data_IF_807959074365
#
_entry.id   IF_807959074365
#
_cell.length_a   1.000
_cell.length_b   1.000
_cell.length_c   1.000
_cell.angle_alpha   90.00
_cell.angle_beta   90.00
_cell.angle_gamma   90.00
#
_symmetry.space_group_name_H-M   'P 1'
#
loop_
_entity.id
_entity.type
_entity.pdbx_description
1 polymer ?
#
# COMPACT_ATOMS: atom_id res chain seq x y z
N UNK A 1 -22.10 57.25 -4.41
CA UNK A 1 -20.46 57.49 -5.64
C UNK A 1 -19.26 57.10 -4.92
N UNK A 2 -19.12 56.24 -5.77
CA UNK A 2 -17.50 55.71 -4.90
C UNK A 2 -16.15 55.95 -6.36
N UNK A 3 -15.22 56.36 -5.98
CA UNK A 3 -13.94 55.91 -6.45
C UNK A 3 -13.01 55.53 -5.62
N UNK A 4 -12.89 54.11 -5.32
CA UNK A 4 -11.84 53.50 -6.34
C UNK A 4 -10.74 53.91 -5.97
N UNK A 5 -8.99 53.79 -5.60
CA UNK A 5 -7.77 54.03 -6.14
C UNK A 5 -7.32 52.59 -5.38
N UNK A 6 -6.61 51.91 -6.60
CA UNK A 6 -6.20 50.24 -6.37
C UNK A 6 -4.67 50.89 -6.68
N UNK A 7 -3.71 50.12 -5.83
CA UNK A 7 -2.12 49.65 -6.04
C UNK A 7 -1.73 49.18 -4.82
N UNK A 8 -1.44 47.68 -4.86
CA UNK A 8 -1.13 46.33 -4.97
C UNK A 8 0.56 46.92 -4.17
N UNK A 9 0.65 45.95 -2.96
CA UNK A 9 2.38 44.83 -3.41
C UNK A 9 2.28 43.60 -2.60
N UNK A 10 2.55 42.67 -3.31
CA UNK A 10 2.32 41.44 -2.54
C UNK A 10 3.52 41.34 -1.70
N UNK A 11 2.47 40.64 -0.81
CA UNK A 11 3.56 39.84 0.43
C UNK A 11 3.39 38.60 -0.02
N UNK A 12 4.33 37.76 -0.19
CA UNK A 12 5.60 37.23 0.23
C UNK A 12 5.32 35.91 0.66
N UNK A 13 5.42 35.14 -0.25
CA UNK A 13 5.74 32.69 0.29
C UNK A 13 5.30 32.66 1.71
N UNK A 14 4.36 31.96 2.09
CA UNK A 14 4.89 30.96 2.82
C UNK A 14 4.80 29.96 2.00
N UNK A 15 5.76 28.89 1.66
CA UNK A 15 5.40 27.67 1.76
C UNK A 15 6.44 27.23 2.71
N UNK A 16 5.04 26.69 3.35
CA UNK A 16 4.97 25.52 4.34
C UNK A 16 4.73 24.58 3.17
N UNK A 17 5.46 23.77 2.47
CA UNK A 17 5.69 22.56 2.30
C UNK A 17 5.91 21.47 3.33
N UNK A 18 4.57 20.91 3.50
CA UNK A 18 4.50 19.76 4.68
C UNK A 18 5.07 18.91 3.77
N UNK A 19 5.98 18.21 3.75
CA UNK A 19 6.40 17.26 2.85
C UNK A 19 6.87 16.20 4.44
N UNK A 20 5.96 15.91 4.67
CA UNK A 20 6.11 14.88 5.72
C UNK A 20 5.65 13.61 5.08
N UNK A 21 6.16 12.97 4.48
CA UNK A 21 6.54 11.71 4.27
C UNK A 21 6.67 10.79 5.66
N UNK A 22 5.86 10.97 6.50
CA UNK A 22 5.88 9.94 7.56
C UNK A 22 5.15 8.67 7.27
N UNK A 23 5.55 7.92 7.94
CA UNK A 23 5.62 6.17 7.43
C UNK A 23 3.68 6.14 7.43
N UNK A 24 2.96 6.91 6.63
CA UNK A 24 1.51 6.52 6.63
C UNK A 24 1.05 5.54 7.33
N UNK A 25 0.42 5.83 8.54
CA UNK A 25 0.21 4.88 9.58
C UNK A 25 -1.49 4.93 8.44
N UNK A 26 -1.69 4.09 8.55
CA UNK A 26 -3.00 3.90 8.07
C UNK A 26 -4.03 4.14 8.98
N UNK A 27 -5.51 5.15 8.38
CA UNK A 27 -6.32 5.59 9.22
C UNK A 27 -6.88 4.21 10.46
N UNK A 28 -8.13 4.13 11.23
CA UNK A 28 -8.50 3.18 11.93
C UNK A 28 -9.64 2.63 10.65
N UNK A 29 -10.17 3.33 9.53
CA UNK A 29 -10.97 2.94 8.82
C UNK A 29 -10.14 1.87 7.56
N UNK A 30 -9.12 2.52 7.15
CA UNK A 30 -8.51 1.56 6.22
C UNK A 30 -7.81 0.35 6.80
N UNK A 31 -7.37 0.74 8.37
CA UNK A 31 -7.25 -0.87 9.00
C UNK A 31 -8.34 -1.55 8.96
N UNK A 32 -9.44 -1.41 8.54
CA UNK A 32 -10.47 -2.17 8.86
C UNK A 32 -10.73 -3.15 7.38
N UNK A 33 -10.70 -2.86 6.41
CA UNK A 33 -10.73 -2.95 5.30
C UNK A 33 -9.48 -3.91 4.59
N UNK A 34 -8.17 -3.83 5.22
CA UNK A 34 -7.18 -4.61 4.89
C UNK A 34 -6.71 -5.60 6.02
N UNK A 35 -6.37 -6.94 5.35
CA UNK A 35 -5.90 -7.28 4.11
C UNK A 35 -6.99 -8.08 3.41
N UNK A 36 -7.64 -9.01 4.29
CA UNK A 36 -9.15 -9.79 3.90
C UNK A 36 -10.27 -9.80 5.15
N UNK A 37 -11.01 -8.95 4.68
CA UNK A 37 -12.17 -9.14 5.53
C UNK A 37 -13.86 -9.45 5.13
N UNK A 38 -13.83 -10.85 5.91
CA UNK A 38 -14.93 -11.53 5.09
C UNK A 38 -15.95 -10.79 5.21
N UNK A 39 -16.36 -10.50 3.51
CA UNK A 39 -17.38 -9.52 2.84
C UNK A 39 -18.97 -10.28 3.31
N UNK A 40 -19.70 -9.29 3.46
CA UNK A 40 -20.95 -9.62 3.44
C UNK A 40 -22.29 -9.76 2.28
N UNK A 41 -21.59 -9.72 1.42
CA UNK A 41 -22.33 -9.63 0.10
C UNK A 41 -21.02 -9.81 -1.39
N UNK A 42 -21.10 -9.44 -2.56
CA UNK A 42 -20.77 -9.78 -3.45
C UNK A 42 -19.20 -8.97 -3.56
N UNK A 43 -18.14 -9.54 -4.15
CA UNK A 43 -16.55 -9.05 -4.32
C UNK A 43 -17.39 -7.75 -5.56
N UNK A 44 -16.83 -6.84 -4.96
CA UNK A 44 -16.59 -5.83 -6.50
C UNK A 44 -15.33 -5.95 -6.88
N UNK A 45 -15.25 -5.60 -8.38
CA UNK A 45 -14.05 -5.21 -9.24
C UNK A 45 -12.94 -4.52 -8.56
N UNK A 46 -13.79 -3.36 -7.79
CA UNK A 46 -12.49 -1.93 -6.82
C UNK A 46 -12.09 -2.57 -5.54
N UNK A 47 -12.64 -3.70 -5.31
CA UNK A 47 -12.00 -4.44 -3.72
C UNK A 47 -11.29 -5.27 -4.32
N UNK A 48 -11.72 -6.16 -5.64
CA UNK A 48 -10.94 -7.17 -5.82
C UNK A 48 -9.74 -6.61 -5.86
N UNK A 49 -9.68 -5.86 -7.07
CA UNK A 49 -8.05 -4.84 -7.36
C UNK A 49 -7.64 -4.29 -6.49
N UNK A 50 -7.90 -3.84 -5.01
CA UNK A 50 -7.52 -3.55 -3.73
C UNK A 50 -6.38 -4.58 -3.34
N UNK A 51 -7.61 -5.75 -2.82
CA UNK A 51 -6.45 -6.64 -2.50
C UNK A 51 -5.49 -7.49 -3.44
N UNK A 52 -5.75 -6.96 -4.99
CA UNK A 52 -4.55 -7.46 -5.30
C UNK A 52 -3.16 -6.98 -5.44
N UNK A 53 -4.05 -5.59 -5.42
CA UNK A 53 -2.90 -4.37 -5.55
C UNK A 53 -2.09 -4.49 -3.97
N UNK A 54 -2.17 -5.09 -2.90
CA UNK A 54 -1.96 -5.05 -1.24
C UNK A 54 -0.96 -6.70 -1.63
N UNK A 55 -0.89 -7.40 -2.25
CA UNK A 55 -0.81 -8.78 -2.82
C UNK A 55 0.62 -8.00 -3.08
N UNK A 56 0.22 -7.36 -4.67
CA UNK A 56 1.45 -7.23 -5.35
C UNK A 56 2.22 -6.13 -4.34
N UNK A 57 1.88 -5.28 -3.72
CA UNK A 57 2.44 -4.47 -2.81
C UNK A 57 3.72 -4.80 -2.22
N UNK A 58 3.89 -6.69 -2.22
CA UNK A 58 4.36 -7.58 -0.92
C UNK A 58 5.29 -8.82 -1.94
N UNK A 59 4.99 -8.17 -3.11
CA UNK A 59 5.73 -8.67 -4.34
C UNK A 59 4.91 -10.44 -4.85
N UNK A 60 3.23 -10.13 -4.71
CA UNK A 60 3.11 -11.45 -5.59
C UNK A 60 2.65 -10.82 -7.13
N UNK A 61 3.26 -11.27 -8.08
CA UNK A 61 2.58 -11.34 -9.34
C UNK A 61 1.28 -12.47 -10.10
N UNK A 62 0.75 -11.57 -10.52
CA UNK A 62 -0.87 -11.98 -11.07
C UNK A 62 -0.67 -12.76 -12.17
N UNK A 63 0.59 -12.10 -12.84
CA UNK A 63 0.90 -12.40 -14.31
C UNK A 63 1.73 -13.34 -14.54
N UNK A 64 2.45 -14.53 -13.38
CA UNK A 64 2.77 -15.35 -13.34
C UNK A 64 2.25 -16.53 -13.89
N UNK A 65 1.12 -16.32 -14.66
CA UNK A 65 0.16 -17.61 -14.79
C UNK A 65 0.99 -18.72 -15.50
N UNK A 66 0.80 -20.07 -14.93
CA UNK A 66 1.25 -21.35 -15.25
C UNK A 66 2.35 -21.86 -14.50
N UNK A 67 2.59 -20.80 -13.97
CA UNK A 67 3.74 -21.30 -12.91
C UNK A 67 3.40 -22.55 -11.69
N UNK A 68 4.15 -23.50 -11.50
CA UNK A 68 3.70 -24.53 -10.80
C UNK A 68 3.77 -24.66 -8.78
N UNK A 69 3.92 -22.82 -8.78
CA UNK A 69 4.20 -22.76 -7.25
C UNK A 69 2.73 -22.57 -7.37
N UNK A 70 1.81 -22.42 -7.89
CA UNK A 70 -0.12 -21.63 -7.22
C UNK A 70 0.01 -23.09 -6.37
N UNK A 71 -0.70 -23.13 -5.01
CA UNK A 71 -0.74 -21.51 -4.26
C UNK A 71 0.07 -21.09 -3.15
N UNK A 72 1.12 -21.80 -2.95
CA UNK A 72 2.17 -21.34 -2.36
C UNK A 72 2.88 -20.13 -2.40
N UNK A 73 2.98 -19.61 -3.52
CA UNK A 73 3.24 -18.02 -3.78
C UNK A 73 2.45 -16.79 -3.44
N UNK A 74 1.07 -17.45 -3.26
CA UNK A 74 0.28 -16.60 -3.22
C UNK A 74 -0.22 -16.38 -1.33
N UNK A 75 0.14 -18.17 -0.84
CA UNK A 75 -0.06 -17.98 0.53
C UNK A 75 1.14 -17.14 1.29
N UNK A 76 2.20 -17.34 0.45
CA UNK A 76 3.73 -16.66 1.14
C UNK A 76 3.05 -15.39 0.89
N UNK A 77 2.87 -14.27 0.07
CA UNK A 77 2.47 -13.13 -0.14
C UNK A 77 1.59 -12.55 0.80
N UNK A 78 0.57 -13.20 1.15
CA UNK A 78 -0.28 -13.18 2.43
C UNK A 78 0.20 -13.28 3.65
N UNK A 79 1.13 -14.22 3.96
CA UNK A 79 2.18 -14.02 5.05
C UNK A 79 2.65 -12.80 5.17
N UNK A 80 3.05 -12.39 4.34
CA UNK A 80 4.20 -10.85 3.89
C UNK A 80 3.30 -9.91 4.49
N UNK A 81 2.04 -9.83 3.76
CA UNK A 81 0.84 -8.73 4.04
C UNK A 81 0.50 -8.94 5.42
N UNK A 82 0.30 -10.05 5.90
CA UNK A 82 0.01 -10.11 7.40
C UNK A 82 1.43 -9.32 8.02
N UNK A 83 2.71 -9.05 7.88
CA UNK A 83 3.55 -8.61 8.48
C UNK A 83 3.55 -6.77 8.12
N UNK A 84 3.27 -6.76 7.46
CA UNK A 84 3.37 -5.24 6.77
C UNK A 84 1.75 -5.09 7.31
N UNK A 85 0.70 -5.30 7.27
CA UNK A 85 -0.05 -5.38 8.51
C UNK A 85 -0.07 -4.14 9.94
N UNK A 86 0.91 -5.32 10.65
CA UNK A 86 1.10 -5.03 12.00
C UNK A 86 2.24 -3.86 11.75
N UNK A 87 2.85 -3.28 10.94
CA UNK A 87 3.58 -2.54 10.76
C UNK A 87 2.48 -1.34 10.74
N UNK A 88 1.87 -1.16 9.70
CA UNK A 88 1.15 0.00 8.87
C UNK A 88 -0.01 -0.01 10.20
N UNK A 89 -0.93 -0.53 10.82
CA UNK A 89 -2.05 -0.36 11.40
C UNK A 89 -1.92 -0.93 13.08
N UNK A 90 -0.97 -1.47 13.39
CA UNK A 90 -0.45 -1.87 14.53
C UNK A 90 0.47 -1.21 15.43
N UNK A 91 1.38 -0.32 14.61
CA UNK A 91 2.11 0.38 14.75
C UNK A 91 4.12 -0.56 15.15
N UNK A 92 3.51 -1.87 15.01
CA UNK A 92 4.65 -2.71 15.53
C UNK A 92 5.61 -2.44 15.01
N UNK A 93 7.08 -2.09 15.07
CA UNK A 93 8.29 -2.17 14.81
C UNK A 93 8.77 -3.57 13.86
N UNK A 94 8.11 -3.47 13.25
CA UNK A 94 8.42 -5.73 12.38
C UNK A 94 8.71 -5.02 10.57
N UNK A 95 9.52 -5.65 10.69
CA UNK A 95 10.70 -5.32 8.94
C UNK A 95 9.51 -6.87 8.02
N UNK A 96 8.84 -5.86 7.30
CA UNK A 96 8.57 -6.40 6.10
C UNK A 96 9.30 -7.37 5.26
N UNK A 97 9.47 -8.47 5.11
CA UNK A 97 10.19 -9.47 4.27
C UNK A 97 9.93 -8.75 2.52
N UNK A 98 10.70 -8.59 1.64
CA UNK A 98 10.67 -8.33 0.23
C UNK A 98 10.16 -10.09 -0.13
N UNK A 99 9.58 -10.10 -1.02
CA UNK A 99 9.19 -11.09 -1.98
C UNK A 99 11.21 -11.67 -2.27
N UNK A 100 10.80 -12.98 -1.54
CA UNK A 100 12.03 -13.84 -1.98
C UNK A 100 10.85 -15.01 -2.79
N UNK A 101 10.96 -14.85 -3.83
CA UNK A 101 10.14 -15.62 -5.04
C UNK A 101 11.13 -17.12 -4.19
N UNK A 102 10.55 -18.38 -3.63
CA UNK A 102 11.98 -19.65 -3.46
C UNK A 102 13.11 -19.84 -4.46
N UNK A 103 12.90 -19.06 -5.73
CA UNK A 103 13.62 -18.87 -6.48
C UNK A 103 14.54 -17.83 -6.76
N UNK A 104 14.54 -16.80 -6.12
CA UNK A 104 15.61 -16.13 -5.72
C UNK A 104 16.71 -16.11 -4.72
N UNK A 105 16.16 -17.42 -3.57
CA UNK A 105 16.82 -17.65 -2.67
C UNK A 105 17.67 -19.51 -2.82
N UNK A 106 17.27 -19.76 -3.85
CA UNK A 106 17.48 -21.43 -4.27
C UNK A 106 17.92 -21.47 -5.56
N UNK A 107 18.05 -20.01 -6.36
CA UNK A 107 19.21 -19.74 -7.67
C UNK A 107 19.53 -18.74 -7.64
N UNK A 108 20.36 -18.59 -7.19
CA UNK A 108 21.00 -17.13 -6.79
C UNK A 108 21.12 -16.28 -8.51
N UNK A 109 20.72 -15.31 -8.30
CA UNK A 109 20.89 -14.80 -9.58
C UNK A 109 22.38 -14.69 -10.46
N UNK A 110 21.63 -14.95 -11.75
CA UNK A 110 22.85 -15.43 -13.01
C UNK A 110 22.28 -13.64 -13.78
#
# INVERSE_FOLDING_TARGET
MKPFWIKTAATLCVLLASGAASASKLTPGECNDYPFKPLSGAVTHAQLMQELSELESVGYDPSAGGDDYYPSDIEAAQARLAVKYRADCLGENVKVPKSTSVWENTFGSY
#
